data_IF_998615180058
#
_entry.id   IF_998615180058
#
_cell.length_a   1.000
_cell.length_b   1.000
_cell.length_c   1.000
_cell.angle_alpha   90.00
_cell.angle_beta   90.00
_cell.angle_gamma   90.00
#
_symmetry.space_group_name_H-M   'P 1'
#
loop_
_entity.id
_entity.type
_entity.pdbx_description
1 polymer ?
#
# COMPACT_ATOMS: atom_id res chain seq x y z
N UNK A 1 30.76 6.38 7.12
CA UNK A 1 29.35 6.69 7.92
C UNK A 1 28.45 6.56 7.44
N UNK A 2 27.88 5.37 8.27
CA UNK A 2 26.62 4.91 7.86
C UNK A 2 25.34 5.58 8.41
N UNK A 3 24.25 6.15 7.31
CA UNK A 3 23.09 6.70 7.85
C UNK A 3 22.14 5.59 8.74
N UNK A 4 22.36 6.29 9.83
CA UNK A 4 21.38 5.28 10.98
C UNK A 4 19.97 5.72 10.74
N UNK A 5 19.05 5.06 9.98
CA UNK A 5 17.68 4.84 10.10
C UNK A 5 16.84 5.60 11.09
N UNK A 6 16.20 6.41 10.67
CA UNK A 6 15.53 7.48 11.45
C UNK A 6 14.14 6.26 11.50
N UNK A 7 14.14 5.93 12.66
CA UNK A 7 13.05 4.82 13.28
C UNK A 7 12.20 6.42 13.48
N UNK A 8 10.70 5.81 12.49
CA UNK A 8 9.78 7.17 12.46
C UNK A 8 9.31 7.21 14.21
N UNK A 9 9.24 8.23 15.18
CA UNK A 9 9.40 8.45 16.22
C UNK A 9 7.83 8.09 15.98
N UNK A 10 6.57 8.02 17.33
CA UNK A 10 5.84 7.41 17.77
C UNK A 10 5.01 8.51 17.84
N UNK A 11 4.14 9.25 17.60
CA UNK A 11 3.36 10.47 17.89
C UNK A 11 3.09 10.53 19.54
N UNK A 12 2.69 11.35 20.31
CA UNK A 12 3.07 11.33 21.39
C UNK A 12 1.00 11.73 21.71
N UNK A 13 1.03 11.23 22.70
CA UNK A 13 -0.71 11.12 23.13
C UNK A 13 -1.05 12.86 22.93
N UNK A 14 -0.90 13.89 22.96
CA UNK A 14 -1.49 15.26 22.69
C UNK A 14 -1.23 14.97 20.63
N UNK A 15 -0.17 14.75 20.15
CA UNK A 15 -0.31 14.48 18.80
C UNK A 15 -1.52 13.76 18.27
N UNK A 16 -1.79 12.56 18.49
CA UNK A 16 -2.64 11.80 18.16
C UNK A 16 -4.27 12.43 18.82
N UNK A 17 -4.17 13.37 20.09
CA UNK A 17 -5.50 13.72 20.19
C UNK A 17 -5.70 14.46 19.12
N UNK A 18 -4.37 15.60 18.50
CA UNK A 18 -4.70 16.74 17.83
C UNK A 18 -4.36 16.63 16.68
N UNK A 19 -4.61 14.97 15.54
CA UNK A 19 -4.62 14.83 14.31
C UNK A 19 -5.24 15.25 13.52
N UNK A 20 -4.93 15.73 12.73
CA UNK A 20 -6.33 17.08 11.54
C UNK A 20 -5.96 16.69 10.50
N UNK A 21 -7.37 16.04 9.82
CA UNK A 21 -7.29 15.39 8.57
C UNK A 21 -8.34 16.93 7.88
N UNK A 22 -8.27 17.78 8.02
CA UNK A 22 -9.52 18.94 6.99
C UNK A 22 -8.61 19.36 6.65
N UNK A 23 -7.68 19.76 6.07
CA UNK A 23 -6.76 20.15 5.04
C UNK A 23 -6.68 19.14 3.42
N UNK A 24 -6.56 18.48 3.93
CA UNK A 24 -7.35 16.80 2.99
C UNK A 24 -8.44 17.05 2.31
N UNK A 25 -9.54 16.93 3.27
CA UNK A 25 -11.17 16.86 3.27
C UNK A 25 -11.17 18.55 1.90
N UNK A 26 -10.51 19.46 2.50
CA UNK A 26 -10.42 21.00 1.93
C UNK A 26 -9.74 20.67 0.54
N UNK A 27 -8.49 20.41 0.67
CA UNK A 27 -7.77 19.83 -0.91
C UNK A 27 -8.74 19.17 -1.86
N UNK A 28 -9.43 18.07 -1.65
CA UNK A 28 -9.93 17.33 -2.40
C UNK A 28 -11.29 18.38 -3.02
N UNK A 29 -12.02 18.67 -2.49
CA UNK A 29 -13.09 20.03 -2.31
C UNK A 29 -12.49 20.60 -3.42
N UNK A 30 -11.28 21.49 -3.24
CA UNK A 30 -10.70 22.61 -4.22
C UNK A 30 -10.55 21.92 -5.16
N UNK A 31 -9.49 20.75 -5.55
CA UNK A 31 -8.94 19.81 -6.68
C UNK A 31 -10.57 19.68 -7.58
N UNK A 32 -11.51 18.96 -7.13
CA UNK A 32 -12.47 18.67 -7.94
C UNK A 32 -13.23 19.88 -8.54
N UNK A 33 -13.79 21.20 -7.95
CA UNK A 33 -14.04 22.45 -8.72
C UNK A 33 -12.68 23.24 -9.65
N UNK A 34 -11.24 22.79 -8.94
CA UNK A 34 -10.44 23.25 -10.05
C UNK A 34 -10.59 22.63 -11.72
N UNK A 35 -10.86 20.91 -11.38
CA UNK A 35 -10.54 20.48 -12.43
C UNK A 35 -12.08 20.69 -13.25
N UNK A 36 -13.40 20.82 -12.84
CA UNK A 36 -14.53 20.79 -13.50
C UNK A 36 -14.47 22.64 -14.21
N UNK A 37 -13.93 23.90 -13.84
CA UNK A 37 -13.80 25.12 -14.07
C UNK A 37 -12.71 25.21 -14.90
N UNK A 38 -11.56 24.55 -15.13
CA UNK A 38 -10.76 24.57 -16.25
C UNK A 38 -11.20 23.29 -17.36
N UNK A 39 -11.89 22.19 -17.53
CA UNK A 39 -12.36 21.99 -18.18
C UNK A 39 -13.35 22.63 -18.86
N UNK A 40 -14.51 23.59 -18.19
CA UNK A 40 -15.41 23.98 -18.37
C UNK A 40 -15.31 25.04 -19.26
N UNK A 41 -13.63 25.79 -19.01
CA UNK A 41 -12.91 27.09 -19.43
C UNK A 41 -12.42 26.49 -20.90
N UNK A 42 -11.81 25.22 -21.30
CA UNK A 42 -10.89 24.80 -22.49
C UNK A 42 -12.50 24.32 -23.37
N UNK A 43 -13.37 23.39 -22.93
CA UNK A 43 -14.51 23.89 -23.87
C UNK A 43 -15.26 24.89 -24.43
N UNK A 44 -15.39 25.64 -23.63
CA UNK A 44 -16.06 26.95 -24.27
C UNK A 44 -14.68 27.50 -24.99
N UNK A 45 -13.61 27.32 -24.43
CA UNK A 45 -12.76 27.77 -25.42
C UNK A 45 -12.79 27.36 -26.43
N UNK A 46 -12.77 26.17 -27.05
CA UNK A 46 -12.77 25.33 -28.12
C UNK A 46 -14.20 25.56 -28.50
N UNK A 47 -15.64 26.00 -28.61
CA UNK A 47 -16.65 26.67 -28.70
C UNK A 47 -16.58 27.71 -29.51
N UNK A 48 -15.78 28.61 -28.82
CA UNK A 48 -15.93 29.56 -29.18
C UNK A 48 -14.93 29.88 -30.93
N UNK A 49 -13.75 29.37 -31.00
CA UNK A 49 -12.83 28.68 -32.17
C UNK A 49 -13.89 27.75 -33.10
N UNK A 50 -14.68 27.23 -32.94
CA UNK A 50 -14.86 26.12 -33.89
C UNK A 50 -15.94 26.85 -34.72
N UNK A 51 -16.73 28.03 -34.52
CA UNK A 51 -17.46 29.28 -35.39
C UNK A 51 -16.64 30.31 -35.80
N UNK A 52 -16.11 30.81 -36.26
CA UNK A 52 -14.97 32.21 -36.54
C UNK A 52 -15.07 32.76 -37.75
N UNK A 53 -15.16 33.86 -37.78
CA UNK A 53 -15.75 35.19 -38.54
C UNK A 53 -14.72 34.28 -40.02
N UNK A 54 -13.52 34.11 -39.90
CA UNK A 54 -12.64 33.75 -40.83
C UNK A 54 -12.16 32.18 -41.07
N UNK A 55 -11.66 32.30 -42.72
CA UNK A 55 -11.77 30.83 -43.24
C UNK A 55 -10.48 30.18 -43.28
N UNK A 56 -10.35 29.17 -43.90
CA UNK A 56 -9.02 28.27 -44.59
C UNK A 56 -8.23 28.26 -43.44
N UNK A 57 -6.76 27.50 -44.09
CA UNK A 57 -6.05 26.89 -43.09
C UNK A 57 -5.66 27.04 -41.69
N UNK A 58 -5.77 28.73 -41.30
CA UNK A 58 -5.52 29.23 -40.28
C UNK A 58 -6.69 28.70 -39.04
N UNK A 59 -7.45 28.77 -39.62
CA UNK A 59 -8.47 27.98 -38.78
C UNK A 59 -9.16 26.66 -38.29
N UNK A 60 -8.16 25.80 -39.29
CA UNK A 60 -7.65 24.68 -39.04
C UNK A 60 -6.87 24.09 -37.85
N UNK A 61 -5.77 24.99 -38.22
CA UNK A 61 -4.80 25.11 -37.55
C UNK A 61 -5.08 25.49 -36.17
N UNK A 62 -6.04 26.15 -35.77
CA UNK A 62 -6.42 26.89 -34.11
C UNK A 62 -7.34 26.23 -34.13
N UNK A 63 -8.39 25.69 -34.72
CA UNK A 63 -9.00 24.34 -34.36
C UNK A 63 -8.42 23.23 -33.77
N UNK A 64 -7.57 22.51 -34.44
CA UNK A 64 -6.47 21.62 -34.06
C UNK A 64 -5.87 21.80 -32.81
N UNK A 65 -5.26 23.24 -32.41
CA UNK A 65 -4.97 23.70 -31.53
C UNK A 65 -5.30 23.17 -30.51
N UNK A 66 -6.63 23.82 -30.10
CA UNK A 66 -7.51 24.06 -28.65
C UNK A 66 -8.12 22.82 -28.55
N UNK A 67 -8.06 21.89 -29.54
CA UNK A 67 -8.87 20.11 -29.77
C UNK A 67 -7.26 19.79 -28.95
N UNK A 68 -6.58 19.73 -28.90
CA UNK A 68 -4.84 19.18 -28.11
C UNK A 68 -4.96 19.92 -27.20
N UNK A 69 -5.25 21.13 -27.01
CA UNK A 69 -4.90 21.55 -25.67
C UNK A 69 -6.16 21.20 -24.71
N UNK A 70 -7.58 20.82 -25.37
CA UNK A 70 -8.74 20.80 -24.23
C UNK A 70 -8.43 19.32 -23.99
N UNK A 71 -7.63 18.41 -24.66
CA UNK A 71 -7.29 17.08 -24.12
C UNK A 71 -6.40 17.04 -22.80
N UNK A 72 -5.33 18.18 -23.45
CA UNK A 72 -4.35 18.12 -22.22
C UNK A 72 -5.43 18.65 -20.82
N UNK A 73 -6.16 19.46 -20.65
CA UNK A 73 -6.99 20.11 -19.69
C UNK A 73 -7.80 19.27 -19.27
N UNK A 74 -8.27 18.27 -19.83
CA UNK A 74 -9.33 16.82 -19.27
C UNK A 74 -8.52 15.95 -18.76
N UNK A 75 -6.82 15.37 -19.41
CA UNK A 75 -6.26 14.82 -18.59
C UNK A 75 -5.29 15.52 -17.17
N UNK A 76 -5.62 17.18 -17.26
CA UNK A 76 -5.20 17.23 -15.59
C UNK A 76 -6.28 17.69 -15.08
N UNK A 77 -7.31 17.59 -15.42
CA UNK A 77 -8.76 17.28 -14.58
C UNK A 77 -8.90 15.68 -13.89
N UNK A 78 -8.63 14.96 -14.66
CA UNK A 78 -8.61 13.16 -14.36
C UNK A 78 -7.82 13.22 -13.50
N UNK A 79 -5.99 13.41 -13.27
CA UNK A 79 -5.45 13.47 -12.16
C UNK A 79 -5.76 14.05 -10.81
N UNK A 80 -6.58 15.33 -11.02
CA UNK A 80 -7.12 16.26 -9.82
C UNK A 80 -7.91 15.68 -9.35
N UNK A 81 -9.12 15.00 -10.30
CA UNK A 81 -10.07 14.34 -9.06
C UNK A 81 -9.29 13.25 -8.59
N UNK A 82 -8.80 12.54 -8.93
CA UNK A 82 -8.05 10.91 -8.20
C UNK A 82 -7.65 11.39 -7.10
N UNK A 83 -6.60 12.32 -7.46
CA UNK A 83 -5.85 13.06 -6.10
C UNK A 83 -7.32 13.53 -4.80
N UNK A 84 -8.23 13.86 -5.46
CA UNK A 84 -9.01 14.31 -4.75
C UNK A 84 -9.71 13.37 -4.01
N UNK A 85 -10.30 11.74 -4.93
CA UNK A 85 -10.24 10.81 -4.23
C UNK A 85 -9.53 10.47 -3.11
N UNK A 86 -8.63 10.18 -3.31
CA UNK A 86 -7.25 10.05 -2.44
C UNK A 86 -7.21 10.64 -1.13
N UNK A 87 -7.12 12.22 -1.34
CA UNK A 87 -7.25 12.65 -0.44
C UNK A 87 -8.73 12.56 0.63
N UNK A 88 -10.16 12.86 -0.13
CA UNK A 88 -11.25 12.04 0.67
C UNK A 88 -11.02 11.24 1.52
N UNK A 89 -10.40 9.78 0.69
CA UNK A 89 -10.56 8.69 1.35
C UNK A 89 -9.28 8.46 2.73
N UNK A 90 -8.32 9.03 1.91
CA UNK A 90 -7.24 9.15 3.17
C UNK A 90 -7.86 10.18 4.44
N UNK A 91 -8.78 11.40 4.43
CA UNK A 91 -8.47 11.77 5.49
C UNK A 91 -9.86 10.94 6.83
N UNK A 92 -10.51 10.10 5.55
CA UNK A 92 -11.55 9.27 6.46
C UNK A 92 -10.51 8.10 7.34
N UNK A 93 -9.79 7.08 6.57
CA UNK A 93 -8.61 6.48 7.07
C UNK A 93 -8.21 6.85 8.29
N UNK A 94 -7.50 7.77 8.12
CA UNK A 94 -6.70 8.84 9.14
C UNK A 94 -7.40 8.78 10.07
N UNK A 95 -8.62 9.24 9.98
CA UNK A 95 -9.51 9.58 11.45
C UNK A 95 -10.24 8.54 11.87
N UNK A 96 -9.92 7.36 11.14
CA UNK A 96 -10.72 5.97 11.84
C UNK A 96 -9.52 5.27 12.15
N UNK A 97 -8.36 5.50 12.26
CA UNK A 97 -6.92 4.89 13.03
C UNK A 97 -6.90 5.97 13.92
N UNK A 98 -7.01 7.22 13.69
CA UNK A 98 -6.70 7.88 15.14
C UNK A 98 -7.77 7.87 15.98
N UNK A 99 -8.84 7.45 16.09
CA UNK A 99 -10.41 6.87 16.98
C UNK A 99 -9.60 5.48 17.51
N UNK A 100 -9.28 4.88 16.91
CA UNK A 100 -8.81 3.43 17.06
C UNK A 100 -7.72 3.82 18.47
N UNK A 101 -6.77 4.37 18.34
CA UNK A 101 -5.58 4.94 18.83
C UNK A 101 -6.24 5.23 20.28
N UNK A 102 -7.02 6.06 20.31
CA UNK A 102 -7.99 7.22 21.03
C UNK A 102 -9.03 6.16 21.78
N UNK A 103 -9.34 5.04 21.45
CA UNK A 103 -10.40 4.25 22.05
C UNK A 103 -9.42 3.34 22.74
N UNK A 104 -8.34 2.67 22.20
CA UNK A 104 -7.53 1.99 23.00
C UNK A 104 -6.83 2.77 24.21
N UNK A 105 -6.36 4.01 24.18
CA UNK A 105 -6.02 4.64 25.53
C UNK A 105 -7.35 4.88 26.47
N UNK A 106 -8.29 5.24 25.94
CA UNK A 106 -9.69 5.51 26.81
C UNK A 106 -10.23 3.60 27.60
N UNK A 107 -9.63 2.79 26.50
CA UNK A 107 -9.78 1.39 27.37
C UNK A 107 -8.76 1.24 28.30
N UNK A 108 -7.57 1.52 27.99
CA UNK A 108 -6.38 1.17 29.14
C UNK A 108 -7.28 2.42 30.44
N UNK A 109 -7.54 3.41 30.14
CA UNK A 109 -7.77 4.53 31.26
C UNK A 109 -9.04 3.96 32.11
N UNK A 110 -9.95 3.22 31.61
CA UNK A 110 -11.58 3.09 31.95
C UNK A 110 -10.74 1.77 33.14
N UNK A 111 -10.22 0.94 32.68
CA UNK A 111 -9.63 -0.18 33.75
C UNK A 111 -8.67 0.14 34.47
N UNK A 112 -8.24 2.07 34.57
CA UNK A 112 -7.32 2.65 36.27
C UNK A 112 -6.43 2.50 35.47
N UNK A 113 -5.43 2.28 34.29
CA UNK A 113 -4.29 2.83 34.21
C UNK A 113 -3.97 4.04 33.75
N UNK A 114 -3.19 4.74 33.50
CA UNK A 114 -3.05 6.13 33.22
C UNK A 114 -2.34 6.07 32.22
N UNK A 115 -2.27 6.54 30.84
CA UNK A 115 -1.45 6.86 29.36
C UNK A 115 -0.82 8.23 29.48
N UNK A 116 0.41 8.45 29.27
CA UNK A 116 1.52 9.25 30.03
C UNK A 116 1.90 10.10 28.35
N UNK A 117 2.25 10.87 28.21
CA UNK A 117 2.37 11.67 27.05
C UNK A 117 3.02 10.79 25.84
N UNK A 118 4.39 10.14 26.11
CA UNK A 118 4.88 9.09 25.14
C UNK A 118 4.57 7.39 24.58
N UNK A 119 3.02 7.42 25.48
CA UNK A 119 2.06 6.78 25.20
C UNK A 119 2.37 5.18 25.99
N UNK A 120 3.00 5.77 27.31
CA UNK A 120 3.57 4.57 28.28
C UNK A 120 2.47 4.45 28.90
N UNK A 121 2.43 3.31 29.83
CA UNK A 121 0.90 2.80 30.75
C UNK A 121 1.28 2.80 31.90
N UNK A 122 0.56 2.78 32.93
CA UNK A 122 1.49 2.94 34.20
C UNK A 122 -0.25 2.76 35.04
N UNK A 123 -0.05 1.77 36.38
CA UNK A 123 -1.20 0.97 37.01
C UNK A 123 -1.69 2.43 38.20
N UNK A 124 -2.68 2.96 38.06
CA UNK A 124 -2.74 4.13 39.14
C UNK A 124 -3.82 3.38 40.45
N UNK A 125 -3.82 1.83 40.30
CA UNK A 125 -4.82 1.12 41.47
C UNK A 125 -3.57 1.19 42.48
N UNK A 126 -4.58 1.35 43.81
CA UNK A 126 -3.84 0.97 44.93
C UNK A 126 -2.63 -0.69 45.01
N UNK A 127 -1.46 -1.04 45.44
CA UNK A 127 -1.17 -2.15 45.12
C UNK A 127 -1.63 -3.10 45.84
N UNK A 128 -1.79 -4.11 45.37
CA UNK A 128 -2.67 -5.13 45.39
C UNK A 128 -2.00 -6.73 45.11
N UNK A 129 -1.01 -7.37 46.54
CA UNK A 129 -0.21 -8.66 45.65
C UNK A 129 -0.87 -10.10 45.01
N UNK A 130 -2.37 -9.75 45.57
CA UNK A 130 -2.53 -11.06 44.70
C UNK A 130 -3.59 -10.60 43.10
N UNK A 131 -3.14 -9.30 42.63
CA UNK A 131 -3.55 -8.94 41.55
C UNK A 131 -2.50 -8.08 40.56
N UNK A 132 -1.26 -7.68 41.55
CA UNK A 132 -0.28 -7.13 41.28
C UNK A 132 0.49 -8.23 39.63
N UNK A 133 0.68 -9.05 39.92
CA UNK A 133 1.27 -10.25 38.66
C UNK A 133 0.00 -9.25 37.32
N UNK A 134 -0.87 -9.64 37.24
CA UNK A 134 -1.96 -9.78 36.28
C UNK A 134 -1.92 -8.30 35.85
N UNK A 135 -1.95 -7.12 36.27
CA UNK A 135 -1.94 -5.92 36.28
C UNK A 135 -0.77 -5.41 35.51
N UNK A 136 0.21 -5.82 35.74
CA UNK A 136 1.58 -5.69 34.95
C UNK A 136 1.46 -6.45 33.63
N UNK A 137 0.52 -7.43 33.62
CA UNK A 137 0.33 -7.88 32.09
C UNK A 137 -0.50 -6.53 31.73
N UNK A 138 -1.44 -6.86 31.81
CA UNK A 138 -2.19 -5.71 31.54
C UNK A 138 -2.03 -4.47 31.10
N UNK A 139 -0.94 -3.91 32.07
CA UNK A 139 -0.13 -2.74 31.82
C UNK A 139 0.34 -2.52 30.56
N UNK A 140 0.99 -3.65 29.92
CA UNK A 140 1.80 -4.40 28.82
C UNK A 140 1.49 -4.48 27.51
N UNK A 141 0.07 -5.10 28.03
CA UNK A 141 -1.22 -5.35 27.10
C UNK A 141 -1.34 -3.98 26.39
N UNK A 142 -1.75 -3.57 26.86
CA UNK A 142 -2.75 -1.85 26.68
C UNK A 142 -1.48 -0.58 26.10
N UNK A 143 0.07 -0.80 27.06
CA UNK A 143 0.80 -0.28 26.12
C UNK A 143 1.22 -0.63 24.78
N UNK A 144 1.38 -1.69 24.57
CA UNK A 144 1.56 -2.90 23.26
C UNK A 144 0.61 -2.21 22.18
N UNK A 145 -0.57 -2.11 22.37
CA UNK A 145 -2.16 -1.89 21.81
C UNK A 145 -1.97 -0.85 21.58
N UNK A 146 -1.60 0.77 22.22
CA UNK A 146 -1.90 1.85 21.54
C UNK A 146 -0.68 2.01 20.80
N UNK A 147 0.72 1.54 21.52
CA UNK A 147 1.74 1.67 20.20
C UNK A 147 1.17 1.38 18.52
N UNK A 148 1.22 -0.19 19.00
CA UNK A 148 0.46 -0.77 17.53
C UNK A 148 -0.30 0.41 16.88
N UNK A 149 -1.67 0.70 17.57
CA UNK A 149 -2.70 1.46 16.66
C UNK A 149 -1.71 2.99 16.22
N UNK A 150 -0.93 3.44 17.24
CA UNK A 150 0.28 4.45 16.69
C UNK A 150 0.78 4.68 15.27
N UNK A 151 1.03 3.13 15.84
CA UNK A 151 2.44 2.69 14.61
C UNK A 151 1.36 2.70 13.53
N UNK A 152 0.26 2.27 13.39
CA UNK A 152 -0.81 1.99 12.09
C UNK A 152 -1.68 2.94 11.75
N UNK A 153 -1.62 4.38 12.45
CA UNK A 153 -2.08 5.82 12.53
C UNK A 153 -0.79 6.49 11.49
N UNK A 154 0.15 6.71 12.16
CA UNK A 154 1.62 7.15 11.35
C UNK A 154 1.66 6.96 9.83
N UNK A 155 1.74 4.89 9.48
CA UNK A 155 1.67 4.35 8.37
C UNK A 155 0.77 4.89 7.34
N UNK A 156 -0.30 5.00 7.92
CA UNK A 156 -1.96 5.58 7.03
C UNK A 156 -1.46 6.90 6.38
N UNK A 157 -1.45 7.72 7.35
CA UNK A 157 -0.99 9.20 7.29
C UNK A 157 0.27 9.26 5.89
N UNK A 158 1.53 8.43 6.54
CA UNK A 158 2.71 8.20 5.63
C UNK A 158 2.05 8.00 4.04
N UNK A 159 1.54 6.78 4.27
CA UNK A 159 0.69 6.21 2.69
C UNK A 159 -0.26 7.19 1.87
N UNK A 160 -0.98 7.97 3.01
CA UNK A 160 -1.96 8.63 2.07
C UNK A 160 -1.01 9.88 1.28
N UNK A 161 -0.03 10.58 2.33
CA UNK A 161 1.05 11.84 1.99
C UNK A 161 1.59 11.02 0.88
N UNK A 162 1.91 10.06 0.36
CA UNK A 162 2.78 9.70 -0.92
C UNK A 162 1.73 9.31 -2.05
N UNK A 163 0.34 9.01 -1.71
CA UNK A 163 -0.20 8.61 -2.64
C UNK A 163 -0.65 10.05 -3.64
N UNK A 164 -0.59 11.09 -3.02
CA UNK A 164 -1.20 12.25 -3.09
C UNK A 164 0.40 13.16 -3.94
N UNK A 165 1.51 12.99 -3.01
CA UNK A 165 3.05 13.32 -3.80
C UNK A 165 2.87 12.91 -5.20
N UNK A 166 2.76 11.24 -5.60
CA UNK A 166 2.51 10.80 -6.90
C UNK A 166 1.36 11.34 -7.98
N UNK A 167 0.08 11.63 -7.15
CA UNK A 167 -0.56 12.51 -8.62
C UNK A 167 0.00 13.70 -8.31
N UNK A 168 0.16 14.77 -7.64
CA UNK A 168 0.84 15.94 -7.86
C UNK A 168 2.32 15.97 -9.24
N UNK A 169 3.05 14.43 -9.10
CA UNK A 169 4.27 14.72 -9.77
C UNK A 169 2.93 14.02 -11.22
N UNK A 170 2.41 13.09 -11.56
CA UNK A 170 1.62 13.24 -12.33
C UNK A 170 0.88 14.07 -13.17
N UNK A 171 0.42 15.44 -12.54
CA UNK A 171 -0.47 16.28 -12.78
C UNK A 171 0.90 17.21 -13.47
N UNK A 172 2.42 17.23 -12.83
CA UNK A 172 3.22 18.05 -13.14
C UNK A 172 3.51 17.47 -14.65
N UNK A 173 3.99 16.06 -14.73
CA UNK A 173 4.14 15.73 -16.23
C UNK A 173 3.18 16.41 -17.60
N UNK A 174 2.16 16.53 -16.98
CA UNK A 174 0.74 16.79 -18.06
C UNK A 174 1.30 17.95 -18.48
N UNK A 175 1.79 18.73 -19.75
CA UNK A 175 2.11 20.03 -20.46
C UNK A 175 1.42 19.85 -21.50
N UNK A 176 1.37 21.21 -22.09
CA UNK A 176 0.82 21.97 -23.30
C UNK A 176 1.84 21.65 -23.94
N UNK A 177 1.60 21.74 -25.66
CA UNK A 177 2.66 21.57 -26.34
C UNK A 177 3.48 22.90 -26.71
N UNK A 178 4.45 22.71 -26.50
CA UNK A 178 5.20 23.72 -26.58
C UNK A 178 5.85 24.77 -24.83
N UNK A 179 5.53 24.13 -23.74
CA UNK A 179 5.26 24.82 -22.64
C UNK A 179 6.75 24.29 -22.14
N UNK A 180 7.54 23.19 -22.92
CA UNK A 180 8.65 22.01 -22.43
C UNK A 180 9.84 22.98 -23.52
N UNK A 181 9.91 23.68 -24.36
CA UNK A 181 10.91 24.33 -25.17
C UNK A 181 11.99 25.01 -24.53
N UNK A 182 12.50 24.66 -24.06
CA UNK A 182 13.65 25.02 -23.37
C UNK A 182 14.95 23.58 -23.27
N UNK A 183 15.69 23.71 -23.63
CA UNK A 183 16.79 22.84 -23.86
C UNK A 183 16.52 21.48 -25.17
N UNK A 184 16.85 21.41 -26.15
CA UNK A 184 17.35 20.72 -27.68
C UNK A 184 18.65 20.72 -27.23
N UNK A 185 19.44 19.48 -27.97
CA UNK A 185 19.93 19.02 -29.17
C UNK A 185 19.51 17.69 -29.79
N UNK A 186 19.00 17.22 -30.80
CA UNK A 186 19.53 16.31 -31.80
C UNK A 186 19.64 14.80 -31.82
N UNK A 187 19.10 13.95 -32.24
CA UNK A 187 19.48 13.09 -33.34
C UNK A 187 20.37 12.13 -32.30
N UNK A 188 19.77 10.81 -31.90
CA UNK A 188 20.29 9.60 -31.59
C UNK A 188 19.36 8.91 -31.71
N UNK A 189 19.46 7.97 -32.61
CA UNK A 189 19.15 6.25 -32.98
C UNK A 189 19.74 5.53 -31.88
N UNK A 190 19.32 4.43 -31.13
CA UNK A 190 19.86 3.24 -31.14
C UNK A 190 19.25 2.21 -30.35
N UNK A 191 18.81 1.15 -30.99
CA UNK A 191 18.03 0.20 -30.25
C UNK A 191 19.10 -1.09 -30.86
N UNK A 192 20.00 -1.41 -30.49
CA UNK A 192 21.05 -2.48 -30.85
C UNK A 192 20.15 -3.88 -30.81
N UNK A 193 20.39 -4.02 -32.20
CA UNK A 193 19.93 -6.30 -31.93
C UNK A 193 20.85 -6.64 -31.50
N UNK A 194 20.34 -7.28 -30.08
CA UNK A 194 20.75 -8.32 -29.61
C UNK A 194 19.64 -9.39 -29.84
N UNK A 195 19.87 -11.23 -30.60
CA UNK A 195 19.48 -11.92 -30.19
C UNK A 195 19.39 -12.36 -29.14
N UNK A 196 17.79 -12.24 -28.23
CA UNK A 196 17.61 -12.77 -26.54
C UNK A 196 17.19 -14.23 -27.21
N UNK A 197 18.01 -15.45 -26.54
CA UNK A 197 17.21 -16.80 -26.57
C UNK A 197 16.27 -16.64 -25.80
N UNK A 198 14.98 -16.45 -26.78
CA UNK A 198 13.61 -16.96 -25.94
C UNK A 198 13.84 -18.04 -25.06
N UNK A 199 13.84 -17.65 -23.38
CA UNK A 199 13.83 -18.90 -22.56
C UNK A 199 12.39 -19.97 -23.04
N UNK A 200 12.29 -20.82 -22.15
CA UNK A 200 11.39 -21.96 -22.96
C UNK A 200 9.65 -21.13 -23.07
N UNK A 201 9.06 -21.32 -24.32
CA UNK A 201 7.38 -21.29 -23.52
C UNK A 201 7.57 -22.09 -22.74
N UNK A 202 6.17 -21.87 -22.07
CA UNK A 202 5.39 -22.89 -20.57
C UNK A 202 5.79 -24.14 -20.92
N UNK A 203 6.51 -24.90 -20.90
CA UNK A 203 6.25 -26.17 -20.95
C UNK A 203 5.47 -26.56 -19.62
N UNK A 204 4.32 -27.02 -19.68
CA UNK A 204 3.65 -27.51 -18.17
C UNK A 204 4.62 -27.45 -16.70
N UNK A 205 4.52 -26.37 -16.20
CA UNK A 205 4.54 -26.36 -14.62
C UNK A 205 4.30 -27.15 -13.89
N UNK A 206 5.07 -28.03 -13.40
CA UNK A 206 4.46 -28.90 -12.39
C UNK A 206 2.96 -28.34 -11.52
N UNK A 207 1.98 -29.36 -10.99
CA UNK A 207 1.03 -28.78 -11.05
C UNK A 207 1.25 -28.41 -9.54
N UNK A 208 0.67 -27.48 -9.10
CA UNK A 208 1.21 -26.60 -7.90
C UNK A 208 1.01 -27.56 -7.06
N UNK A 209 1.70 -27.39 -5.97
CA UNK A 209 1.09 -27.71 -4.70
C UNK A 209 -0.62 -28.41 -4.40
N UNK A 210 -0.92 -28.89 -3.37
CA UNK A 210 -2.26 -28.73 -3.28
C UNK A 210 -2.49 -27.40 -2.24
N UNK A 211 -1.55 -27.59 -0.91
CA UNK A 211 -1.58 -25.71 -0.20
C UNK A 211 -1.15 -24.71 -1.26
N UNK A 212 -0.27 -24.78 -2.14
CA UNK A 212 -0.38 -23.44 -2.72
C UNK A 212 -1.59 -23.47 -3.88
N UNK A 213 -2.01 -24.24 -4.65
CA UNK A 213 -3.42 -24.18 -5.25
C UNK A 213 -4.87 -23.77 -4.19
N UNK A 214 -4.66 -23.71 -2.81
CA UNK A 214 -5.63 -23.38 -2.10
C UNK A 214 -5.35 -21.73 -1.66
N UNK A 215 -4.06 -21.53 -1.05
CA UNK A 215 -3.63 -20.30 -1.54
C UNK A 215 -4.01 -19.32 -2.58
N UNK A 216 -3.88 -19.49 -4.07
CA UNK A 216 -4.38 -19.06 -5.03
C UNK A 216 -6.09 -18.82 -5.17
N UNK A 217 -6.69 -19.71 -5.04
CA UNK A 217 -8.07 -19.97 -5.69
C UNK A 217 -8.35 -19.08 -4.28
N UNK A 218 -7.96 -19.02 -2.70
CA UNK A 218 -8.76 -18.07 -1.91
C UNK A 218 -8.39 -16.90 -2.87
N UNK A 219 -7.15 -16.47 -2.84
CA UNK A 219 -6.44 -15.03 -3.24
C UNK A 219 -7.75 -14.79 -4.51
N UNK A 220 -7.90 -14.99 -5.18
CA UNK A 220 -8.83 -15.05 -6.59
C UNK A 220 -9.89 -14.79 -6.14
N UNK A 221 -10.54 -15.24 -5.33
CA UNK A 221 -11.94 -15.55 -5.02
C UNK A 221 -12.41 -13.73 -4.12
N UNK A 222 -11.45 -13.37 -3.38
CA UNK A 222 -11.29 -12.14 -2.66
C UNK A 222 -10.79 -11.29 -3.00
N UNK A 223 -10.16 -11.11 -4.38
CA UNK A 223 -8.83 -10.77 -4.91
C UNK A 223 -9.99 -9.15 -5.04
N UNK A 224 -11.03 -9.02 -5.34
CA UNK A 224 -12.19 -7.95 -5.56
C UNK A 224 -13.29 -7.76 -4.30
N UNK A 225 -12.63 -8.04 -3.05
CA UNK A 225 -13.67 -8.11 -2.27
C UNK A 225 -13.06 -8.53 -0.95
N UNK A 226 -13.84 -9.08 0.14
CA UNK A 226 -13.19 -9.21 1.34
C UNK A 226 -13.94 -10.18 2.21
N UNK A 227 -13.34 -11.25 2.74
CA UNK A 227 -13.77 -12.59 3.60
C UNK A 227 -14.25 -11.94 4.98
N UNK A 228 -15.60 -11.84 4.81
CA UNK A 228 -16.25 -11.91 6.39
C UNK A 228 -16.05 -12.47 7.36
N UNK A 229 -15.40 -13.60 7.08
CA UNK A 229 -14.91 -14.27 8.54
C UNK A 229 -13.65 -13.83 9.20
N UNK A 230 -12.94 -12.32 8.11
CA UNK A 230 -11.84 -11.51 9.43
C UNK A 230 -12.64 -10.16 9.47
N UNK A 231 -12.27 -9.70 10.50
CA UNK A 231 -12.05 -8.26 10.48
C UNK A 231 -11.21 -6.85 9.50
N UNK A 232 -12.04 -6.56 8.97
CA UNK A 232 -11.41 -5.14 7.87
C UNK A 232 -10.63 -4.61 8.97
N UNK A 233 -9.49 -4.65 8.79
CA UNK A 233 -8.39 -4.16 10.18
C UNK A 233 -8.11 -2.52 9.23
N UNK A 234 -7.84 -1.28 10.42
CA UNK A 234 -7.79 -0.28 10.03
C UNK A 234 -8.99 0.98 9.02
N UNK A 235 -10.38 -0.10 9.58
CA UNK A 235 -11.12 1.42 8.93
C UNK A 235 -11.54 1.22 7.59
N UNK A 236 -11.14 -0.47 6.58
CA UNK A 236 -11.46 -0.60 5.57
C UNK A 236 -10.40 0.19 4.55
N UNK A 237 -9.99 -1.00 3.68
CA UNK A 237 -8.77 -0.83 2.81
C UNK A 237 -7.21 -0.48 3.19
N UNK A 238 -7.24 -0.42 4.25
CA UNK A 238 -5.16 -0.55 4.49
C UNK A 238 -5.08 -1.91 5.11
N UNK A 239 -6.05 -2.99 4.02
CA UNK A 239 -5.86 -4.36 4.42
C UNK A 239 -4.99 -5.42 3.71
N UNK A 240 -3.76 -4.52 3.25
CA UNK A 240 -2.50 -5.45 2.29
C UNK A 240 -2.56 -7.08 3.13
N UNK A 241 -1.51 -6.57 4.30
CA UNK A 241 -1.10 -7.58 5.07
C UNK A 241 -1.85 -8.86 5.58
N UNK A 242 -3.39 -8.28 6.39
CA UNK A 242 -4.48 -9.04 6.43
C UNK A 242 -4.86 -9.85 5.29
N UNK A 243 -5.04 -9.56 4.24
CA UNK A 243 -5.25 -10.21 2.77
C UNK A 243 -4.06 -10.98 2.58
N UNK A 244 -2.84 -10.67 2.62
CA UNK A 244 -1.91 -11.87 1.92
C UNK A 244 -1.48 -12.71 3.62
N UNK A 245 -2.10 -12.76 4.57
CA UNK A 245 -1.95 -13.46 5.59
C UNK A 245 -2.71 -15.05 5.29
N UNK A 246 -4.22 -13.87 5.26
CA UNK A 246 -5.57 -14.84 5.19
C UNK A 246 -5.10 -15.99 3.60
N UNK A 247 -4.51 -15.41 2.48
CA UNK A 247 -3.79 -16.19 1.44
C UNK A 247 -2.89 -17.41 2.36
N UNK A 248 -1.64 -16.66 2.81
CA UNK A 248 -0.91 -17.89 3.63
C UNK A 248 -1.30 -18.78 4.51
N UNK A 249 -2.46 -18.63 5.36
CA UNK A 249 -3.45 -19.29 6.03
C UNK A 249 -4.33 -20.26 5.13
N UNK A 250 -4.97 -19.95 4.17
CA UNK A 250 -5.89 -20.62 3.25
C UNK A 250 -5.04 -22.28 2.33
N UNK A 251 -3.73 -21.55 2.40
CA UNK A 251 -2.50 -22.46 1.82
C UNK A 251 -2.21 -23.34 2.88
N UNK A 252 -2.64 -23.44 4.17
CA UNK A 252 -2.08 -24.24 5.11
C UNK A 252 -1.37 -24.18 6.06
N UNK A 253 -0.77 -22.74 6.01
CA UNK A 253 0.15 -22.30 7.17
C UNK A 253 -0.56 -22.30 8.72
N UNK A 254 0.06 -22.59 9.39
CA UNK A 254 -0.80 -22.90 10.80
C UNK A 254 0.09 -22.25 11.47
N UNK A 255 -0.61 -21.09 12.71
CA UNK A 255 -0.28 -19.55 13.17
C UNK A 255 0.60 -20.27 14.10
N UNK A 256 1.38 -19.27 14.68
CA UNK A 256 2.57 -19.63 15.40
C UNK A 256 3.21 -18.74 16.36
N UNK A 257 3.38 -18.89 17.43
CA UNK A 257 3.68 -18.03 18.82
C UNK A 257 2.57 -17.41 19.36
N UNK A 258 1.39 -18.44 19.56
CA UNK A 258 0.16 -18.21 20.46
C UNK A 258 0.50 -18.69 21.72
N UNK A 259 1.96 -18.51 22.72
CA UNK A 259 2.44 -18.87 24.03
C UNK A 259 2.01 -18.07 24.60
N UNK A 260 2.99 -18.17 26.29
CA UNK A 260 2.50 -17.51 27.44
C UNK A 260 3.61 -16.19 27.07
N UNK A 261 4.59 -16.13 26.32
CA UNK A 261 5.41 -15.30 26.36
C UNK A 261 5.22 -13.66 25.17
N UNK A 262 3.74 -13.89 24.92
CA UNK A 262 3.16 -13.17 23.30
C UNK A 262 2.91 -12.20 23.75
N UNK A 263 3.38 -11.51 24.94
CA UNK A 263 3.25 -9.90 26.06
C UNK A 263 2.79 -9.16 24.58
N UNK A 264 3.48 -9.33 23.23
CA UNK A 264 3.70 -7.52 22.51
C UNK A 264 2.59 -7.84 21.30
N UNK A 265 1.66 -8.52 21.51
CA UNK A 265 1.04 -8.37 20.16
C UNK A 265 1.72 -9.84 19.09
N UNK A 266 2.61 -10.52 19.54
CA UNK A 266 3.34 -11.50 19.23
C UNK A 266 5.18 -10.98 19.12
N UNK A 267 6.13 -11.35 19.40
CA UNK A 267 7.31 -11.07 18.36
C UNK A 267 7.57 -11.22 17.29
N UNK A 268 8.89 -11.00 16.73
CA UNK A 268 8.87 -10.86 14.93
C UNK A 268 8.81 -12.39 14.34
N UNK A 269 8.96 -13.29 15.00
CA UNK A 269 9.23 -14.87 14.94
C UNK A 269 7.59 -15.56 15.28
N UNK A 270 6.57 -14.51 15.99
CA UNK A 270 4.99 -14.84 15.62
C UNK A 270 3.48 -14.48 14.69
N UNK A 271 3.03 -15.42 14.12
CA UNK A 271 2.00 -15.13 13.03
C UNK A 271 0.39 -15.88 13.63
N UNK A 272 -0.45 -14.68 13.94
CA UNK A 272 -1.82 -15.49 14.27
C UNK A 272 -2.84 -14.32 13.92
N UNK A 273 -3.92 -14.89 13.86
CA UNK A 273 -5.48 -14.25 13.78
C UNK A 273 -6.28 -15.03 14.55
N UNK A 274 -7.45 -13.81 15.25
CA UNK A 274 -8.77 -13.89 16.40
C UNK A 274 -8.53 -15.25 17.41
N UNK A 275 -7.00 -14.97 18.02
CA UNK A 275 -6.85 -16.05 19.07
C UNK A 275 -7.40 -15.57 20.41
N UNK A 276 -8.36 -15.91 20.79
CA UNK A 276 -9.16 -15.48 22.48
C UNK A 276 -7.62 -16.08 22.88
N UNK A 277 -6.65 -15.54 22.98
CA UNK A 277 -5.68 -16.55 23.78
C UNK A 277 -6.10 -16.44 25.28
N UNK A 278 -6.26 -18.04 25.90
CA UNK A 278 -6.74 -17.79 27.10
C UNK A 278 -6.39 -17.39 28.33
N UNK A 279 -5.12 -16.63 28.21
CA UNK A 279 -4.16 -15.94 29.28
C UNK A 279 -3.99 -14.30 29.07
N UNK A 280 -4.95 -14.18 27.70
CA UNK A 280 -4.44 -12.42 27.38
C UNK A 280 -5.25 -12.02 26.38
N UNK A 281 -6.66 -11.46 27.03
CA UNK A 281 -8.00 -11.24 26.33
C UNK A 281 -7.46 -10.21 25.29
N UNK A 282 -7.85 -9.68 24.37
CA UNK A 282 -7.62 -8.91 23.66
C UNK A 282 -6.09 -8.31 22.58
N UNK A 283 -5.11 -9.63 22.91
CA UNK A 283 -3.98 -10.04 22.02
C UNK A 283 -4.93 -11.01 20.98
N UNK A 284 -6.08 -10.49 19.92
CA UNK A 284 -6.51 -11.54 19.11
C UNK A 284 -5.34 -11.41 17.49
N UNK A 285 -4.39 -10.59 16.97
CA UNK A 285 -3.65 -10.95 16.05
C UNK A 285 -2.65 -10.04 15.77
N UNK A 286 -1.58 -11.01 15.52
CA UNK A 286 -0.03 -10.53 16.04
C UNK A 286 -0.09 -9.50 14.84
N UNK A 287 1.55 -8.47 15.32
CA UNK A 287 1.95 -7.71 14.30
C UNK A 287 2.17 -7.99 13.08
N UNK A 288 2.75 -9.20 12.99
CA UNK A 288 3.47 -9.61 11.26
C UNK A 288 1.84 -10.43 10.74
N UNK A 289 1.36 -10.47 11.25
CA UNK A 289 -0.10 -10.79 10.62
C UNK A 289 -0.63 -9.52 9.80
N UNK A 290 -0.68 -8.01 10.60
CA UNK A 290 -1.25 -7.17 10.45
C UNK A 290 -0.51 -6.09 10.07
N UNK A 291 1.29 -6.11 9.62
CA UNK A 291 1.71 -4.95 9.19
C UNK A 291 2.77 -5.79 8.32
N UNK A 292 2.86 -4.92 6.58
CA UNK A 292 3.36 -5.14 5.96
C UNK A 292 5.49 -5.70 6.45
N UNK A 293 5.75 -4.72 6.84
CA UNK A 293 7.06 -4.93 7.56
C UNK A 293 7.38 -5.70 8.16
N UNK A 294 6.39 -6.11 8.93
CA UNK A 294 6.38 -6.88 10.00
C UNK A 294 6.30 -8.37 9.49
N UNK A 295 5.11 -8.56 9.04
CA UNK A 295 5.07 -9.81 7.82
C UNK A 295 6.00 -10.16 7.13
N UNK A 296 7.07 -9.13 6.05
CA UNK A 296 7.79 -9.55 6.05
C UNK A 296 9.35 -10.01 6.45
N UNK A 297 9.35 -9.60 7.51
CA UNK A 297 10.54 -9.82 8.33
C UNK A 297 10.47 -11.32 8.90
N UNK A 298 8.98 -11.62 9.18
CA UNK A 298 8.28 -12.97 10.04
C UNK A 298 8.76 -14.02 8.66
N UNK A 299 8.30 -13.70 7.56
CA UNK A 299 8.28 -14.32 6.48
C UNK A 299 9.78 -15.17 6.03
N UNK A 300 10.76 -13.93 5.80
CA UNK A 300 12.27 -13.72 5.15
C UNK A 300 12.83 -14.10 6.09
N UNK A 301 12.79 -14.28 7.75
CA UNK A 301 14.13 -13.64 8.61
C UNK A 301 14.05 -14.34 10.01
N UNK A 302 12.25 -14.49 10.67
CA UNK A 302 11.64 -15.47 11.51
C UNK A 302 11.08 -16.81 11.20
N UNK A 303 10.32 -17.32 10.47
CA UNK A 303 9.77 -18.60 10.08
C UNK A 303 10.26 -19.26 9.52
N UNK A 304 11.33 -19.60 8.62
CA UNK A 304 11.92 -20.04 7.47
C UNK A 304 10.67 -20.49 6.67
N UNK A 305 9.54 -19.02 6.54
CA UNK A 305 8.52 -19.58 5.41
C UNK A 305 8.43 -19.16 3.91
N UNK A 306 9.41 -18.10 3.86
CA UNK A 306 10.16 -18.33 2.90
C UNK A 306 11.64 -17.18 2.19
N UNK A 307 11.86 -17.40 1.27
CA UNK A 307 13.31 -16.61 0.91
C UNK A 307 12.99 -15.35 -0.19
N UNK A 308 13.85 -14.40 0.12
CA UNK A 308 13.98 -13.39 -1.07
C UNK A 308 13.99 -13.80 -2.71
N UNK A 309 13.40 -14.40 -3.52
CA UNK A 309 14.19 -14.61 -5.09
C UNK A 309 14.49 -13.69 -5.93
N UNK A 310 14.19 -12.71 -5.29
CA UNK A 310 14.58 -11.56 -6.79
C UNK A 310 14.37 -10.06 -5.96
N UNK A 311 15.17 -8.78 -6.60
CA UNK A 311 14.91 -7.80 -5.60
C UNK A 311 14.86 -6.87 -7.47
N UNK A 312 14.04 -5.75 -7.36
CA UNK A 312 13.83 -5.04 -9.01
C UNK A 312 13.75 -3.74 -8.04
N UNK A 313 14.98 -2.90 -8.44
CA UNK A 313 14.88 -1.56 -8.57
C UNK A 313 13.58 -1.16 -9.05
N UNK A 314 12.90 0.19 -8.71
CA UNK A 314 11.58 1.02 -9.13
C UNK A 314 11.86 2.30 -9.33
N UNK A 315 12.90 2.52 -9.94
CA UNK A 315 13.33 4.09 -10.40
C UNK A 315 12.02 4.81 -11.31
N UNK A 316 10.95 4.36 -12.14
CA UNK A 316 9.91 4.45 -12.25
C UNK A 316 9.10 3.48 -12.65
N UNK A 317 8.10 3.32 -13.14
CA UNK A 317 6.52 2.40 -13.91
C UNK A 317 6.98 2.09 -15.01
N UNK A 318 7.96 2.97 -15.64
CA UNK A 318 8.81 3.07 -17.27
C UNK A 318 9.48 1.88 -17.38
N UNK A 319 9.70 1.32 -17.92
CA UNK A 319 10.41 0.05 -18.23
C UNK A 319 11.18 -0.77 -17.71
N UNK A 320 10.04 -1.30 -16.55
CA UNK A 320 10.01 -2.30 -15.71
C UNK A 320 9.92 -3.76 -16.79
N UNK A 321 10.40 -4.73 -16.26
CA UNK A 321 9.62 -5.88 -16.99
C UNK A 321 8.94 -6.66 -16.61
N UNK A 322 7.68 -6.51 -17.50
CA UNK A 322 6.47 -7.15 -17.07
C UNK A 322 6.12 -8.48 -16.42
N UNK A 323 7.05 -8.89 -17.07
CA UNK A 323 7.30 -10.68 -16.29
C UNK A 323 9.06 -11.11 -15.61
N UNK A 324 8.99 -9.57 -14.79
CA UNK A 324 10.23 -9.63 -13.76
C UNK A 324 9.68 -11.02 -12.47
N UNK A 325 8.31 -10.87 -11.79
CA UNK A 325 8.34 -11.49 -11.08
C UNK A 325 8.06 -13.58 -11.23
N UNK A 326 7.38 -13.46 -12.48
CA UNK A 326 7.94 -15.06 -12.91
C UNK A 326 9.51 -15.32 -13.56
N UNK A 327 10.52 -14.27 -13.78
CA UNK A 327 11.91 -14.35 -14.36
C UNK A 327 12.49 -14.62 -12.87
N UNK A 328 12.41 -14.13 -11.92
CA UNK A 328 12.64 -13.99 -10.51
C UNK A 328 12.35 -15.47 -9.88
N UNK A 329 11.47 -16.68 -10.35
CA UNK A 329 11.37 -17.69 -10.18
C UNK A 329 10.02 -17.33 -8.99
N UNK A 330 8.84 -16.64 -9.09
CA UNK A 330 7.76 -16.42 -8.38
C UNK A 330 6.99 -17.39 -8.56
N UNK A 331 6.06 -18.47 -8.17
CA UNK A 331 5.14 -18.85 -8.39
C UNK A 331 3.65 -18.86 -7.63
N UNK A 332 2.56 -18.77 -8.53
CA UNK A 332 1.53 -18.22 -7.89
C UNK A 332 1.24 -18.34 -6.13
N UNK A 333 0.41 -17.53 -5.91
CA UNK A 333 0.72 -18.03 -4.43
C UNK A 333 1.78 -16.89 -3.15
N UNK A 334 2.83 -16.91 -3.98
CA UNK A 334 4.13 -16.16 -3.56
C UNK A 334 3.89 -14.81 -3.05
N UNK A 335 4.97 -13.76 -2.52
CA UNK A 335 4.66 -12.42 -2.33
C UNK A 335 5.39 -11.76 -2.86
N UNK A 336 5.35 -10.04 -3.03
CA UNK A 336 5.74 -9.25 -3.44
C UNK A 336 5.41 -8.04 -2.35
N UNK A 337 7.02 -7.68 -1.84
CA UNK A 337 6.67 -7.02 -1.10
C UNK A 337 6.96 -5.47 -1.93
N UNK A 338 6.84 -4.15 -1.22
CA UNK A 338 6.92 -3.02 -2.18
C UNK A 338 7.48 -1.97 -0.92
N UNK A 339 8.86 -1.57 -1.41
CA UNK A 339 9.55 -0.96 -0.06
C UNK A 339 9.96 0.73 -1.14
N UNK A 340 9.78 1.42 -0.44
CA UNK A 340 9.60 2.91 -0.46
C UNK A 340 11.42 3.04 -0.62
N UNK A 341 11.80 4.45 -1.07
CA UNK A 341 13.01 5.28 -0.92
C UNK A 341 13.22 5.55 -0.10
N UNK A 342 12.43 5.80 1.31
CA UNK A 342 13.10 5.57 2.47
C UNK A 342 13.46 4.41 3.21
N UNK A 343 13.23 3.15 2.63
CA UNK A 343 13.51 1.85 2.99
C UNK A 343 12.28 1.14 4.07
N UNK A 344 10.97 1.52 3.49
CA UNK A 344 9.84 1.45 4.57
C UNK A 344 9.54 0.40 3.81
N UNK A 345 8.52 -0.70 4.16
CA UNK A 345 7.66 -1.60 3.30
C UNK A 345 6.72 -1.18 4.19
N UNK A 346 5.40 -0.82 3.33
CA UNK A 346 4.60 -0.48 3.39
C UNK A 346 2.90 -1.38 2.99
N UNK A 347 3.45 -2.11 1.81
CA UNK A 347 2.45 -2.97 1.09
C UNK A 347 3.11 -4.14 0.73
N UNK A 348 2.09 -5.02 0.64
CA UNK A 348 2.44 -6.39 -0.11
C UNK A 348 1.53 -6.72 -0.98
N UNK A 349 1.62 -7.77 -2.03
CA UNK A 349 0.69 -8.10 -2.85
C UNK A 349 1.03 -9.64 -2.63
N UNK A 350 -0.54 -10.21 -3.71
CA UNK A 350 -0.03 -11.95 -3.50
C UNK A 350 0.39 -12.08 -5.18
N UNK A 351 1.07 -12.76 -5.85
CA UNK A 351 1.06 -13.04 -7.01
C UNK A 351 0.22 -14.34 -7.62
N UNK A 352 -0.37 -13.73 -8.76
CA UNK A 352 -1.27 -14.28 -9.58
C UNK A 352 -1.10 -15.45 -10.62
N UNK A 353 -0.25 -15.26 -11.51
CA UNK A 353 0.48 -15.60 -12.53
C UNK A 353 0.52 -14.36 -13.42
N UNK A 354 0.36 -15.24 -14.48
CA UNK A 354 0.43 -14.60 -16.00
C UNK A 354 -1.12 -14.29 -16.95
N UNK A 355 -1.28 -13.15 -16.91
CA UNK A 355 -2.23 -12.75 -18.21
C UNK A 355 -1.11 -11.79 -19.10
N UNK A 356 -2.19 -12.47 -20.60
CA UNK A 356 -2.43 -10.87 -21.72
C UNK A 356 -2.87 -9.90 -21.56
N UNK A 357 -2.13 -8.64 -21.46
CA UNK A 357 -2.56 -7.42 -20.87
C UNK A 357 -2.18 -6.71 -22.10
N UNK A 358 -2.95 -5.90 -23.25
CA UNK A 358 -3.01 -5.44 -24.40
C UNK A 358 -1.98 -6.23 -25.27
N UNK A 359 -1.78 -7.36 -24.97
CA UNK A 359 -1.26 -7.99 -26.46
C UNK A 359 0.27 -8.44 -26.04
N UNK A 360 0.85 -8.02 -24.30
CA UNK A 360 1.82 -7.76 -23.57
C UNK A 360 1.75 -9.49 -22.60
N UNK A 361 2.34 -10.41 -22.57
CA UNK A 361 2.50 -11.05 -21.45
C UNK A 361 2.52 -10.49 -20.18
N UNK A 362 2.54 -10.42 -19.27
CA UNK A 362 2.41 -9.40 -18.19
C UNK A 362 2.36 -10.49 -16.63
N UNK A 363 2.75 -10.23 -15.65
CA UNK A 363 2.51 -10.71 -14.28
C UNK A 363 1.92 -10.04 -13.63
N UNK A 364 1.14 -10.86 -13.08
CA UNK A 364 -0.01 -9.94 -12.27
C UNK A 364 -0.42 -10.35 -10.58
N UNK A 365 -1.27 -9.45 -10.10
CA UNK A 365 -1.43 -9.95 -8.49
C UNK A 365 -2.44 -8.95 -8.38
N UNK A 366 -2.82 -10.13 -6.77
CA UNK A 366 -4.18 -9.66 -6.31
C UNK A 366 -3.53 -8.58 -5.11
N UNK A 367 -4.53 -7.60 -4.93
CA UNK A 367 -3.84 -6.94 -3.75
C UNK A 367 -4.75 -5.75 -3.33
N UNK A 368 -5.21 -5.55 -1.62
CA UNK A 368 -6.02 -4.91 -1.10
C UNK A 368 -5.16 -3.23 -0.68
N UNK A 369 -5.70 -2.20 -0.88
CA UNK A 369 -4.40 -0.71 -0.77
C UNK A 369 -5.83 0.45 -0.60
N UNK A 370 -5.11 1.30 0.18
CA UNK A 370 -6.87 2.56 0.13
C UNK A 370 -7.58 2.59 -0.94
N UNK A 371 -8.54 1.78 -0.70
CA UNK A 371 -9.59 1.99 -1.59
C UNK A 371 -9.83 1.18 -2.96
N UNK A 372 -8.83 0.40 -2.80
CA UNK A 372 -8.45 -0.29 -4.47
C UNK A 372 -8.02 -2.04 -3.78
N UNK A 373 -9.21 -2.86 -4.51
CA UNK A 373 -9.05 -4.09 -4.47
C UNK A 373 -8.96 -4.68 -5.98
N UNK A 374 -7.97 -5.40 -6.34
CA UNK A 374 -7.76 -5.44 -8.02
C UNK A 374 -6.50 -6.06 -7.75
N UNK A 375 -7.07 -7.17 -8.73
CA UNK A 375 -6.57 -8.03 -9.77
C UNK A 375 -6.02 -7.70 -11.17
N UNK A 376 -4.60 -6.84 -10.91
CA UNK A 376 -4.02 -5.87 -11.89
C UNK A 376 -2.46 -6.43 -12.24
N UNK A 377 -1.40 -5.76 -13.14
CA UNK A 377 -0.03 -6.25 -13.30
C UNK A 377 0.54 -5.79 -11.96
N UNK A 378 2.05 -6.64 -11.66
CA UNK A 378 2.98 -6.36 -10.21
C UNK A 378 2.93 -4.94 -10.42
N UNK A 379 3.25 -4.11 -11.39
CA UNK A 379 3.87 -3.26 -11.57
C UNK A 379 3.36 -2.16 -10.73
N UNK A 380 4.44 -1.16 -9.57
CA UNK A 380 3.73 -0.13 -9.14
C UNK A 380 2.92 1.33 -9.93
N UNK A 381 2.10 1.37 -9.40
CA UNK A 381 1.54 2.44 -10.48
C UNK A 381 1.37 4.23 -9.40
N UNK A 382 2.08 3.57 -8.02
CA UNK A 382 2.40 4.79 -6.88
C UNK A 382 3.59 5.62 -6.84
N UNK A 383 3.69 6.69 -6.95
CA UNK A 383 5.18 7.13 -6.86
C UNK A 383 5.66 6.82 -5.58
N UNK A 384 5.48 6.25 -4.96
CA UNK A 384 5.83 5.84 -3.47
C UNK A 384 6.47 4.86 -3.61
N UNK A 385 6.18 3.82 -4.87
CA UNK A 385 6.89 2.64 -5.00
C UNK A 385 7.58 3.07 -6.35
N UNK A 386 7.94 4.37 -6.93
CA UNK A 386 8.74 4.21 -8.45
C UNK A 386 9.55 5.68 -8.34
N UNK A 387 9.98 5.72 -7.08
CA UNK A 387 11.50 6.47 -7.61
C UNK A 387 12.90 5.86 -6.78
N UNK A 388 13.85 6.26 -7.63
CA UNK A 388 15.11 5.48 -6.58
C UNK A 388 15.03 5.93 -5.03
N UNK A 389 15.92 5.17 -4.12
CA UNK A 389 15.84 4.10 -4.32
C UNK A 389 14.86 3.12 -4.07
N UNK A 390 13.60 3.56 -4.08
CA UNK A 390 12.52 2.44 -4.25
C UNK A 390 12.90 0.93 -4.87
N UNK A 391 12.18 0.10 -4.06
CA UNK A 391 12.46 -1.35 -4.92
C UNK A 391 11.37 -2.49 -4.64
N UNK A 392 10.99 -2.99 -5.18
CA UNK A 392 9.78 -4.59 -5.01
C UNK A 392 10.81 -5.47 -4.77
N UNK A 393 10.58 -6.48 -3.64
CA UNK A 393 11.33 -7.70 -3.52
C UNK A 393 10.37 -8.74 -3.66
N UNK A 394 10.80 -9.56 -4.02
CA UNK A 394 9.88 -11.12 -5.21
C UNK A 394 10.32 -12.09 -3.84
N UNK A 395 9.28 -12.55 -3.39
CA UNK A 395 9.65 -13.89 -1.95
C UNK A 395 8.91 -14.76 -2.15
N UNK A 396 9.36 -16.15 -2.30
CA UNK A 396 8.67 -16.97 -2.27
C UNK A 396 8.62 -17.99 -1.25
N UNK A 397 7.31 -18.20 -1.53
CA UNK A 397 6.95 -18.92 0.06
C UNK A 397 6.79 -20.65 -0.19
N UNK A 398 7.41 -20.89 0.94
CA UNK A 398 7.56 -22.59 1.21
C UNK A 398 6.47 -22.66 1.62
N UNK A 399 5.12 -23.86 1.25
CA UNK A 399 4.08 -24.36 1.68
C UNK A 399 3.90 -25.04 2.38
N UNK A 400 3.48 -25.42 3.17
CA UNK A 400 3.25 -26.92 4.03
C UNK A 400 3.05 -28.01 2.83
N UNK A 401 4.23 -29.20 2.42
CA UNK A 401 3.99 -30.34 1.61
C UNK A 401 5.32 -30.01 0.39
N UNK A 402 5.53 -28.71 0.15
CA UNK A 402 6.38 -28.44 -0.75
C UNK A 402 8.20 -28.82 -0.42
#
# INVERSE_FOLDING_TARGET
MSPTATQTALPTRSEVAGWNTADLSSAATRWEQAASAAEAAFDQHRQNIANPVWVGDAKDAALQRVTADVAVAHRQGDAQREAAVIAARGAEDIRSAQQEVLEAIHTAEADGFQVDEDLTVSDTRPYDAQTAATRVVSAIEYAEEIRWRAEQLVQTDALVGKQLEAKAEELAGISFDGENRSEAPGDQVQLVGNEIKLGPELGENPPLSESRRRAVEYSEKWAEGFNPEYESLGGGDLDCTNFASQVMRAGGFDDVGNDIDDWRRGDSDDWYYQNDGAILPGNTSSKTWTLAKENHNFVTQHSGRGDIVGVVPTPSSNGLDPLAPSKAGLLPGDLIYYKDADGGINHVAVYAGQQTINGVPTDIINQHSGGVKLHDDWMPNSAEYTHAPAQVEFVHLRYPGE
#
